data_IF_003961499793
#
_entry.id   IF_003961499793
#
_cell.length_a   1.000
_cell.length_b   1.000
_cell.length_c   1.000
_cell.angle_alpha   90.00
_cell.angle_beta   90.00
_cell.angle_gamma   90.00
#
_symmetry.space_group_name_H-M   'P 1'
#
loop_
_entity.id
_entity.type
_entity.pdbx_description
1 polymer ?
#
# COMPACT_ATOMS: atom_id res chain seq x y z
N UNK A 1 1.94 5.48 -17.13
CA UNK A 1 2.15 3.47 -16.85
C UNK A 1 2.29 3.26 -15.23
N UNK A 2 2.81 4.25 -14.17
CA UNK A 2 2.83 4.11 -13.33
C UNK A 2 2.03 4.75 -12.16
N UNK A 3 1.31 3.84 -11.25
CA UNK A 3 0.50 4.55 -10.42
C UNK A 3 1.40 4.21 -8.73
N UNK A 4 1.38 5.27 -8.30
CA UNK A 4 2.29 5.51 -7.09
C UNK A 4 1.06 6.08 -5.70
N UNK A 5 1.22 5.04 -5.15
CA UNK A 5 0.06 5.09 -3.79
C UNK A 5 1.22 4.78 -2.29
N UNK A 6 0.49 5.13 -1.41
CA UNK A 6 0.63 4.36 0.22
C UNK A 6 -0.61 4.39 0.75
N UNK A 7 -0.63 3.45 1.88
CA UNK A 7 -1.35 2.60 2.61
C UNK A 7 -2.63 3.10 3.74
N UNK A 8 -2.18 4.50 3.61
CA UNK A 8 -2.59 5.73 4.46
C UNK A 8 -3.23 6.45 3.57
N UNK A 9 -3.08 6.78 1.91
CA UNK A 9 -3.78 7.83 1.43
C UNK A 9 -5.19 7.76 1.59
N UNK A 10 -6.06 9.22 1.07
CA UNK A 10 -7.08 8.66 1.55
C UNK A 10 -7.34 10.64 1.78
N UNK A 11 -8.64 10.90 2.63
CA UNK A 11 -8.93 10.28 3.42
C UNK A 11 -10.55 9.61 3.10
N UNK A 12 -11.14 8.40 3.77
CA UNK A 12 -9.96 8.29 5.03
C UNK A 12 -8.91 7.02 4.52
N UNK A 13 -7.99 6.91 5.68
CA UNK A 13 -6.95 5.79 5.26
C UNK A 13 -6.81 4.88 4.71
N UNK A 14 -6.42 4.47 3.27
CA UNK A 14 -6.76 3.31 2.49
C UNK A 14 -7.63 3.28 1.32
N UNK A 15 -8.87 4.70 1.69
CA UNK A 15 -9.25 4.79 0.36
C UNK A 15 -8.95 4.81 -0.75
N UNK A 16 -7.91 5.59 -1.39
CA UNK A 16 -7.25 5.88 -2.71
C UNK A 16 -6.59 4.53 -2.55
N UNK A 17 -6.05 3.27 -2.07
CA UNK A 17 -6.09 1.88 -2.67
C UNK A 17 -7.06 1.32 -3.16
N UNK A 18 -8.39 1.39 -2.34
CA UNK A 18 -9.56 0.97 -2.46
C UNK A 18 -10.35 1.57 -4.04
N UNK A 19 -10.04 2.81 -4.37
CA UNK A 19 -10.34 3.29 -6.05
C UNK A 19 -9.59 2.85 -6.69
N UNK A 20 -8.18 2.89 -6.36
CA UNK A 20 -7.80 2.15 -7.55
C UNK A 20 -7.81 0.88 -7.94
N UNK A 21 -8.16 0.04 -6.75
CA UNK A 21 -8.18 -1.76 -6.81
C UNK A 21 -9.79 -1.31 -7.99
N UNK A 22 -10.72 -0.79 -7.29
CA UNK A 22 -12.29 -0.51 -8.41
C UNK A 22 -11.67 -0.87 -9.92
N UNK A 23 -10.52 0.73 -9.95
CA UNK A 23 -10.28 0.65 -11.68
C UNK A 23 -9.46 -0.38 -12.28
N UNK A 24 -8.88 -1.19 -11.14
CA UNK A 24 -8.18 -2.13 -11.89
C UNK A 24 -9.00 -3.14 -11.94
N UNK A 25 -10.01 -3.55 -11.29
CA UNK A 25 -10.64 -5.04 -11.58
C UNK A 25 -11.76 -4.29 -12.88
N UNK A 26 -12.11 -2.94 -13.47
CA UNK A 26 -12.97 -2.61 -13.87
C UNK A 26 -12.24 -2.40 -15.42
N UNK A 27 -11.66 -0.89 -15.39
CA UNK A 27 -10.82 -0.03 -16.74
C UNK A 27 -9.68 -0.90 -17.42
N UNK A 28 -8.92 -1.14 -16.30
CA UNK A 28 -7.67 -1.49 -16.06
C UNK A 28 -7.57 -3.17 -16.34
N UNK A 29 -8.34 -4.21 -15.89
CA UNK A 29 -8.58 -5.91 -15.91
C UNK A 29 -7.52 -6.11 -16.94
N UNK A 30 -7.11 -5.67 -18.15
CA UNK A 30 -6.47 -6.38 -18.74
C UNK A 30 -5.29 -5.79 -19.14
N UNK A 31 -4.82 -5.00 -17.86
CA UNK A 31 -3.87 -4.21 -18.48
C UNK A 31 -2.37 -3.99 -16.99
N UNK A 32 -2.93 -5.12 -16.26
CA UNK A 32 -1.64 -5.30 -14.85
C UNK A 32 -0.17 -5.53 -15.26
N UNK A 33 -0.20 -6.11 -16.63
CA UNK A 33 1.15 -6.00 -16.49
C UNK A 33 2.00 -5.19 -17.29
N UNK A 34 1.16 -4.06 -17.94
CA UNK A 34 1.69 -2.82 -18.11
C UNK A 34 1.48 -1.44 -17.48
N UNK A 35 1.28 -1.97 -16.14
CA UNK A 35 1.09 -1.01 -15.23
C UNK A 35 1.89 -1.66 -14.08
N UNK A 36 2.82 -0.33 -13.70
CA UNK A 36 3.85 -0.30 -12.33
C UNK A 36 3.10 -0.13 -11.55
N UNK A 37 2.63 -0.30 -10.35
CA UNK A 37 1.44 0.23 -9.35
C UNK A 37 3.00 -0.20 -7.62
N UNK A 38 2.87 1.11 -7.40
CA UNK A 38 3.70 0.97 -5.86
C UNK A 38 2.94 1.21 -4.87
N UNK A 39 3.38 0.60 -3.68
CA UNK A 39 2.51 1.53 -2.41
C UNK A 39 3.46 1.25 -1.00
N UNK A 40 3.05 1.83 0.22
CA UNK A 40 4.20 2.40 1.12
C UNK A 40 3.64 2.10 2.51
N UNK A 41 4.74 1.83 3.42
CA UNK A 41 4.01 1.43 5.03
C UNK A 41 5.41 1.96 5.73
N UNK A 42 4.95 3.42 6.64
CA UNK A 42 5.76 3.92 7.41
C UNK A 42 5.50 5.33 8.08
N UNK A 43 4.42 6.11 7.49
CA UNK A 43 3.95 7.03 8.61
C UNK A 43 2.60 5.79 9.43
N UNK A 44 1.60 6.58 10.10
CA UNK A 44 0.49 6.24 10.96
C UNK A 44 -0.39 5.46 9.78
N UNK A 45 -1.35 4.51 9.68
CA UNK A 45 -1.98 3.91 9.25
C UNK A 45 -3.10 3.76 10.14
N UNK A 46 -3.11 2.92 11.58
CA UNK A 46 -4.35 2.54 12.67
C UNK A 46 -3.22 2.48 13.67
N UNK A 47 -4.71 2.46 14.79
CA UNK A 47 -3.99 2.93 16.39
C UNK A 47 -3.10 1.36 16.97
N UNK A 48 -2.00 2.08 17.90
CA UNK A 48 -1.50 0.95 18.73
C UNK A 48 0.03 0.73 17.93
N UNK A 49 0.53 0.13 18.58
CA UNK A 49 2.23 0.05 18.37
C UNK A 49 2.37 -0.51 17.19
N UNK A 50 1.78 -1.22 16.56
CA UNK A 50 1.88 -1.51 15.08
C UNK A 50 1.54 -1.53 13.82
N UNK A 51 0.63 0.05 13.55
CA UNK A 51 0.42 0.59 13.07
C UNK A 51 1.28 1.92 12.26
N UNK A 52 2.71 2.17 12.89
CA UNK A 52 3.03 3.18 12.25
C UNK A 52 4.30 2.73 12.51
N UNK A 53 5.49 3.33 11.54
CA UNK A 53 7.03 3.27 11.73
C UNK A 53 7.67 2.10 10.96
N UNK A 54 8.63 1.26 10.63
CA UNK A 54 9.70 0.45 10.55
C UNK A 54 9.77 -1.00 10.61
N UNK A 55 8.87 -1.43 11.32
CA UNK A 55 8.65 -3.07 12.21
C UNK A 55 8.33 -4.07 11.12
N UNK A 56 9.24 -4.89 11.09
CA UNK A 56 8.36 -6.12 10.13
C UNK A 56 7.07 -6.56 10.55
N UNK A 57 6.70 -6.47 11.71
CA UNK A 57 5.36 -6.69 11.62
C UNK A 57 4.53 -5.35 11.40
N UNK A 58 4.63 -4.63 11.28
CA UNK A 58 3.81 -3.49 10.89
C UNK A 58 4.11 -3.54 8.90
N UNK A 59 5.49 -3.39 8.68
CA UNK A 59 5.28 -3.51 7.26
C UNK A 59 4.88 -4.72 6.33
N UNK A 60 4.74 -6.09 7.15
CA UNK A 60 4.08 -7.25 6.40
C UNK A 60 2.32 -6.85 6.73
N UNK A 61 2.20 -6.47 8.11
CA UNK A 61 0.54 -6.42 7.69
C UNK A 61 -0.06 -5.73 7.56
N UNK A 62 0.74 -4.47 6.84
CA UNK A 62 0.41 -3.40 5.79
C UNK A 62 0.32 -3.91 4.19
N UNK A 63 1.32 -4.62 4.30
CA UNK A 63 1.65 -5.23 2.32
C UNK A 63 0.35 -5.80 2.36
N UNK A 64 -0.23 -6.78 3.25
CA UNK A 64 -1.06 -7.57 3.32
C UNK A 64 -2.52 -7.07 3.21
N UNK A 65 -2.77 -5.82 3.48
CA UNK A 65 -4.29 -4.91 3.84
C UNK A 65 -4.02 -4.44 2.36
N UNK A 66 -2.82 -3.77 2.07
CA UNK A 66 -2.65 -2.91 1.27
C UNK A 66 -3.03 -3.29 -0.62
N UNK A 67 -2.12 -5.03 -0.44
CA UNK A 67 -3.17 -6.11 -2.05
C UNK A 67 -4.11 -6.40 -1.37
N UNK A 68 -4.90 -6.49 -0.88
CA UNK A 68 -6.83 -6.91 -0.60
C UNK A 68 -7.30 -5.62 -1.13
N UNK A 69 -6.35 -4.58 -0.25
CA UNK A 69 -7.47 -3.16 -0.97
C UNK A 69 -7.58 -3.00 -2.17
N UNK A 70 -6.15 -3.02 -3.08
CA UNK A 70 -5.61 -3.04 -4.48
C UNK A 70 -6.40 -4.47 -5.53
N UNK A 71 -6.94 -5.17 -4.55
CA UNK A 71 -7.34 -6.82 -5.15
C UNK A 71 -5.41 -7.40 -6.21
N UNK A 72 -5.08 -6.85 -6.08
CA UNK A 72 -3.41 -7.49 -6.72
C UNK A 72 -2.83 -8.26 -5.71
N UNK A 73 -2.33 -9.74 -6.67
CA UNK A 73 -1.01 -10.51 -6.23
C UNK A 73 0.14 -9.50 -5.67
N UNK A 74 0.70 -8.76 -6.68
CA UNK A 74 1.51 -7.64 -5.65
C UNK A 74 1.66 -6.56 -6.14
N UNK A 75 2.72 -5.92 -5.70
CA UNK A 75 3.16 -4.36 -6.26
C UNK A 75 4.39 -4.67 -6.59
N UNK A 76 4.59 -3.72 -7.86
CA UNK A 76 6.04 -3.82 -8.62
C UNK A 76 6.91 -3.34 -7.61
N UNK A 77 6.12 -2.14 -7.00
CA UNK A 77 7.36 -1.57 -6.04
C UNK A 77 6.74 -1.33 -4.57
N UNK A 78 7.29 -1.78 -3.32
CA UNK A 78 6.77 -1.61 -1.79
C UNK A 78 7.76 -0.69 -1.09
N UNK A 79 7.83 0.59 -0.51
CA UNK A 79 8.43 1.11 0.22
C UNK A 79 8.20 1.16 1.41
N UNK A 80 9.46 1.27 2.58
CA UNK A 80 9.83 2.37 3.69
C UNK A 80 9.36 3.12 3.54
N UNK A 81 8.32 3.89 3.71
CA UNK A 81 7.99 4.85 3.60
C UNK A 81 8.50 6.05 4.07
N UNK A 82 9.27 6.18 5.20
CA UNK A 82 10.43 6.84 6.23
C UNK A 82 11.31 6.12 6.84
N UNK A 83 12.28 6.53 6.74
CA UNK A 83 13.31 5.75 8.07
C UNK A 83 12.80 5.75 9.05
N UNK A 84 12.55 5.00 9.87
CA UNK A 84 12.26 4.15 11.47
C UNK A 84 13.76 4.10 12.24
N UNK A 85 14.48 4.86 13.12
CA UNK A 85 15.78 5.44 14.26
C UNK A 85 15.47 4.30 14.96
N UNK A 86 14.42 3.53 15.46
CA UNK A 86 14.05 3.11 16.63
C UNK A 86 13.88 0.95 16.33
N UNK A 87 13.93 1.27 15.12
CA UNK A 87 13.62 -0.41 14.44
C UNK A 87 15.32 -0.53 13.99
N UNK A 88 15.95 -1.73 14.49
CA UNK A 88 16.76 -2.23 14.06
C UNK A 88 17.07 -3.14 12.54
#
# INVERSE_FOLDING_TARGET
THFDLANNYGPPPGSAELTLGRALAGDFATLRDEIVISTKAGYHMWDGPYGEWGSRKYLRSSLDQSLERLGVEYVDIFYSHRPDPDTP
#
